data_IF_478004662554
#
_entry.id   IF_478004662554
#
_cell.length_a   1.000
_cell.length_b   1.000
_cell.length_c   1.000
_cell.angle_alpha   90.00
_cell.angle_beta   90.00
_cell.angle_gamma   90.00
#
_symmetry.space_group_name_H-M   'P 1'
#
loop_
_entity.id
_entity.type
_entity.pdbx_description
1 polymer ?
#
# COMPACT_ATOMS: atom_id res chain seq x y z
N UNK A 1 -8.99 24.55 -13.31
CA UNK A 1 -7.93 24.21 -12.47
C UNK A 1 -6.23 24.77 -13.12
N UNK A 2 -5.50 25.30 -12.15
CA UNK A 2 -4.56 26.07 -12.34
C UNK A 2 -3.51 24.94 -12.42
N UNK A 3 -3.03 24.19 -13.71
CA UNK A 3 -1.96 23.66 -13.75
C UNK A 3 -0.92 24.18 -13.18
N UNK A 4 -0.20 23.44 -11.95
CA UNK A 4 0.80 23.65 -10.61
C UNK A 4 1.79 23.10 -11.66
N UNK A 5 2.74 23.39 -12.30
CA UNK A 5 3.88 23.50 -12.69
C UNK A 5 4.49 22.70 -11.78
N UNK A 6 5.03 21.76 -11.60
CA UNK A 6 5.74 20.92 -10.72
C UNK A 6 7.36 21.52 -10.91
N UNK A 7 7.56 22.68 -9.86
CA UNK A 7 8.58 23.13 -9.36
C UNK A 7 9.98 22.44 -8.26
N UNK A 8 10.41 22.69 -8.08
CA UNK A 8 12.07 22.65 -6.69
C UNK A 8 11.15 23.71 -5.64
N UNK A 9 10.69 25.30 -6.19
CA UNK A 9 10.23 25.95 -5.21
C UNK A 9 9.05 25.21 -4.72
N UNK A 10 7.68 25.00 -5.86
CA UNK A 10 6.22 25.04 -5.52
C UNK A 10 6.22 23.41 -4.42
N UNK A 11 7.38 22.23 -4.72
CA UNK A 11 7.61 21.20 -3.65
C UNK A 11 8.36 21.81 -2.59
N UNK A 12 8.98 22.80 -2.25
CA UNK A 12 9.06 23.75 -1.13
C UNK A 12 7.83 23.85 -0.44
N UNK A 13 7.32 24.95 -1.25
CA UNK A 13 5.74 25.78 -0.34
C UNK A 13 5.30 24.46 -0.28
N UNK A 14 4.65 23.55 -1.11
CA UNK A 14 4.06 22.77 -0.84
C UNK A 14 4.46 21.81 0.83
N UNK A 15 5.42 21.65 0.83
CA UNK A 15 5.81 21.38 2.11
C UNK A 15 6.02 21.82 3.32
N UNK A 16 6.13 23.48 3.34
CA UNK A 16 6.06 24.26 4.22
C UNK A 16 4.82 24.71 4.57
N UNK A 17 3.85 24.35 3.88
CA UNK A 17 2.11 24.58 4.10
C UNK A 17 1.54 23.45 4.67
N UNK A 18 2.32 22.37 4.28
CA UNK A 18 2.16 20.32 5.30
C UNK A 18 2.58 20.99 6.32
N UNK A 19 4.06 21.65 6.52
CA UNK A 19 4.37 21.97 7.86
C UNK A 19 3.60 22.50 9.01
N UNK A 20 3.23 24.02 8.55
CA UNK A 20 2.19 24.57 9.04
C UNK A 20 1.18 24.69 9.39
N UNK A 21 0.41 23.86 9.12
CA UNK A 21 -0.83 23.67 9.52
C UNK A 21 -1.33 22.04 10.19
N UNK A 22 -2.43 21.76 11.13
CA UNK A 22 -2.54 20.59 11.08
C UNK A 22 -3.54 19.68 10.56
N UNK A 23 -4.12 20.51 9.91
CA UNK A 23 -4.71 20.16 8.67
C UNK A 23 -4.52 19.24 7.72
N UNK A 24 -5.00 17.86 6.85
CA UNK A 24 -4.49 18.13 5.57
C UNK A 24 -4.58 19.52 4.74
N UNK A 25 -3.37 19.42 4.07
CA UNK A 25 -4.03 20.52 2.72
C UNK A 25 -4.17 20.01 1.84
N UNK A 26 -5.36 20.59 0.90
CA UNK A 26 -5.79 20.29 -0.43
C UNK A 26 -4.53 20.57 -1.49
N UNK A 27 -4.53 19.20 -2.17
CA UNK A 27 -3.08 19.03 -3.28
C UNK A 27 -4.37 18.45 -4.86
N UNK A 28 -4.00 18.79 -5.72
CA UNK A 28 -4.19 19.12 -7.05
C UNK A 28 -4.35 17.33 -7.24
N UNK A 29 -5.26 16.78 -7.71
CA UNK A 29 -5.47 15.77 -8.27
C UNK A 29 -5.01 14.88 -8.69
N UNK A 30 -4.25 15.50 -9.34
CA UNK A 30 -2.94 14.86 -10.66
C UNK A 30 -1.40 15.12 -9.81
N UNK A 31 -1.43 15.30 -9.20
CA UNK A 31 -0.30 15.85 -8.31
C UNK A 31 1.08 15.10 -8.65
N UNK A 32 0.47 13.68 -8.43
CA UNK A 32 1.56 12.59 -8.35
C UNK A 32 1.85 12.07 -9.93
N UNK A 33 1.03 12.71 -10.92
CA UNK A 33 1.37 12.59 -12.07
C UNK A 33 2.27 13.18 -12.62
N UNK A 34 2.28 14.73 -12.25
CA UNK A 34 3.13 16.18 -12.42
C UNK A 34 4.45 15.89 -11.89
N UNK A 35 4.45 15.46 -10.76
CA UNK A 35 5.66 15.40 -9.39
C UNK A 35 6.51 13.76 -10.41
N UNK A 36 5.57 12.62 -10.70
CA UNK A 36 6.36 11.88 -11.87
C UNK A 36 7.29 12.20 -12.91
N UNK A 37 6.52 13.35 -13.91
CA UNK A 37 6.67 13.91 -15.02
C UNK A 37 8.02 14.85 -14.57
N UNK A 38 8.14 15.61 -13.79
CA UNK A 38 8.93 16.48 -13.26
C UNK A 38 10.47 15.49 -12.46
N UNK A 39 9.94 14.59 -12.27
CA UNK A 39 11.48 13.68 -11.72
C UNK A 39 11.83 12.92 -13.04
N UNK A 40 11.50 12.65 -13.93
CA UNK A 40 11.42 11.96 -15.57
C UNK A 40 12.55 13.16 -16.08
N UNK A 41 12.05 14.20 -16.10
CA UNK A 41 12.54 15.34 -16.88
C UNK A 41 13.84 15.94 -16.10
N UNK A 42 13.97 15.50 -15.29
CA UNK A 42 15.12 16.27 -14.51
C UNK A 42 16.10 14.58 -14.42
N UNK A 43 15.65 13.42 -14.70
CA UNK A 43 16.36 12.45 -15.15
C UNK A 43 17.23 12.49 -16.15
N UNK A 44 16.21 12.76 -17.48
CA UNK A 44 16.66 13.02 -18.61
C UNK A 44 17.70 14.04 -18.97
N UNK A 45 17.64 15.02 -18.39
CA UNK A 45 18.66 16.23 -18.25
C UNK A 45 19.94 15.54 -17.19
N UNK A 46 19.99 15.06 -16.60
CA UNK A 46 21.07 14.20 -15.23
C UNK A 46 21.96 13.42 -16.44
N UNK A 47 20.85 12.53 -17.14
CA UNK A 47 21.67 11.61 -18.38
C UNK A 47 22.55 12.55 -19.48
N UNK A 48 21.56 13.25 -19.88
CA UNK A 48 22.20 13.62 -20.94
C UNK A 48 23.53 14.67 -20.61
N UNK A 49 23.69 15.00 -19.15
CA UNK A 49 24.98 15.83 -18.80
C UNK A 49 26.04 14.44 -18.68
N UNK A 50 26.00 13.38 -18.09
CA UNK A 50 26.51 12.07 -18.11
C UNK A 50 27.29 12.14 -19.15
N UNK A 51 26.79 12.22 -20.33
CA UNK A 51 27.00 11.60 -21.80
C UNK A 51 27.88 13.07 -22.53
N UNK A 52 27.99 13.87 -21.43
CA UNK A 52 28.97 14.72 -22.25
C UNK A 52 30.32 14.78 -21.67
N UNK A 53 31.29 14.42 -22.06
CA UNK A 53 32.71 14.16 -21.52
C UNK A 53 33.53 15.26 -21.15
N UNK A 54 32.94 16.30 -21.17
CA UNK A 54 34.09 17.21 -20.34
C UNK A 54 34.28 17.45 -18.80
N UNK A 55 35.33 18.28 -18.75
CA UNK A 55 35.52 18.59 -17.00
C UNK A 55 34.64 19.36 -16.51
N UNK A 56 33.76 19.75 -17.38
CA UNK A 56 33.15 20.93 -16.42
C UNK A 56 31.57 20.14 -16.21
N UNK A 57 31.45 18.92 -16.94
CA UNK A 57 30.05 18.13 -17.11
C UNK A 57 30.21 17.48 -15.81
N UNK A 58 31.18 17.19 -14.77
CA UNK A 58 31.69 17.07 -13.70
C UNK A 58 30.78 17.42 -12.63
N UNK A 59 31.09 18.60 -12.45
CA UNK A 59 30.74 19.92 -11.90
C UNK A 59 28.97 20.29 -11.99
N UNK A 60 28.64 20.24 -13.21
CA UNK A 60 27.28 20.27 -13.30
C UNK A 60 26.37 19.25 -12.94
N UNK A 61 26.78 17.96 -13.45
CA UNK A 61 26.28 17.12 -13.01
C UNK A 61 26.03 16.62 -11.36
N UNK A 62 27.04 16.86 -10.58
CA UNK A 62 27.12 17.08 -9.30
C UNK A 62 25.97 18.07 -8.53
N UNK A 63 26.00 18.89 -9.02
CA UNK A 63 25.08 20.18 -9.20
C UNK A 63 23.43 19.59 -9.41
N UNK A 64 23.17 18.84 -10.24
CA UNK A 64 22.31 18.43 -10.98
C UNK A 64 21.59 17.34 -9.78
N UNK A 65 22.62 16.28 -9.37
CA UNK A 65 22.47 15.35 -8.73
C UNK A 65 22.22 15.35 -7.40
N UNK A 66 22.75 16.73 -6.50
CA UNK A 66 22.51 17.26 -5.39
C UNK A 66 20.97 17.89 -5.51
N UNK A 67 20.59 18.68 -6.24
CA UNK A 67 19.03 19.18 -6.38
C UNK A 67 18.56 17.97 -6.55
N UNK A 68 18.40 16.23 -7.22
CA UNK A 68 17.50 15.83 -7.37
C UNK A 68 17.39 14.81 -5.89
N UNK A 69 18.47 14.70 -5.16
CA UNK A 69 18.53 14.35 -4.06
C UNK A 69 17.67 15.12 -3.07
N UNK A 70 18.13 16.70 -3.20
CA UNK A 70 16.99 17.03 -2.38
C UNK A 70 15.49 17.36 -2.96
N UNK A 71 15.22 16.74 -4.05
CA UNK A 71 13.80 16.92 -4.24
C UNK A 71 13.18 15.64 -3.59
N UNK A 72 14.06 14.50 -3.73
CA UNK A 72 13.62 12.89 -2.86
C UNK A 72 13.54 13.89 -1.50
N UNK A 73 14.07 13.99 -1.46
CA UNK A 73 13.82 14.59 0.52
C UNK A 73 12.68 15.50 0.85
N UNK A 74 12.01 16.45 0.19
CA UNK A 74 11.27 17.11 0.30
C UNK A 74 10.32 16.20 -0.21
N UNK A 75 10.01 15.21 -1.17
CA UNK A 75 8.64 14.52 -1.01
C UNK A 75 8.54 13.29 -0.27
N UNK A 76 9.83 12.84 -0.01
CA UNK A 76 9.63 11.90 1.44
C UNK A 76 8.79 12.84 2.83
N UNK A 77 9.33 13.57 3.06
CA UNK A 77 8.77 14.48 4.14
C UNK A 77 7.52 14.77 4.09
N UNK A 78 7.34 15.15 3.16
CA UNK A 78 6.04 15.47 2.63
C UNK A 78 4.86 14.18 2.60
N UNK A 79 5.69 13.35 2.10
CA UNK A 79 4.44 11.80 2.37
C UNK A 79 4.29 11.17 3.79
N UNK A 80 5.76 11.61 4.58
CA UNK A 80 5.47 11.43 6.29
C UNK A 80 5.06 12.27 7.20
N UNK A 81 4.48 13.10 6.66
CA UNK A 81 3.49 14.19 7.10
C UNK A 81 2.26 14.14 6.92
N UNK A 82 1.95 13.74 5.53
CA UNK A 82 0.69 13.87 4.92
C UNK A 82 -0.06 12.33 6.02
N UNK A 83 1.02 11.28 5.69
CA UNK A 83 0.42 9.99 6.20
C UNK A 83 0.21 10.20 7.62
N UNK A 84 0.99 10.40 8.55
CA UNK A 84 1.03 11.07 9.73
C UNK A 84 -0.40 11.99 10.39
N UNK A 85 -0.85 12.73 9.35
CA UNK A 85 -2.26 13.43 9.34
C UNK A 85 -3.42 12.81 8.84
N UNK A 86 -3.30 11.70 8.14
CA UNK A 86 -4.17 10.68 7.25
C UNK A 86 -4.68 9.88 8.47
N UNK A 87 -3.58 9.08 9.22
CA UNK A 87 -3.62 8.45 10.45
C UNK A 87 -4.40 9.26 11.56
N UNK A 88 -4.52 10.54 11.59
CA UNK A 88 -4.59 10.84 13.08
C UNK A 88 -6.06 11.42 12.43
N UNK A 89 -6.41 12.07 10.72
CA UNK A 89 -7.56 11.92 10.80
C UNK A 89 -8.86 11.16 10.88
N UNK A 90 -8.35 9.86 9.96
CA UNK A 90 -8.83 8.12 10.42
C UNK A 90 -9.25 8.12 12.18
N UNK A 91 -8.68 8.51 13.14
CA UNK A 91 -8.54 8.38 14.18
C UNK A 91 -9.69 9.17 15.13
N UNK A 92 -9.88 10.04 14.49
CA UNK A 92 -10.99 11.64 14.85
C UNK A 92 -12.32 11.02 13.71
N UNK A 93 -11.85 10.31 12.52
CA UNK A 93 -13.08 9.77 12.06
C UNK A 93 -14.10 8.58 12.44
N UNK A 94 -12.77 7.67 13.36
CA UNK A 94 -13.30 7.10 13.73
C UNK A 94 -14.58 6.66 15.17
N UNK A 95 -14.09 8.39 16.00
CA UNK A 95 -14.80 8.82 17.11
C UNK A 95 -16.04 9.96 16.64
N UNK A 96 -16.30 10.63 15.48
CA UNK A 96 -17.26 11.41 15.38
C UNK A 96 -17.61 11.01 13.93
N UNK A 97 -18.97 10.36 13.18
CA UNK A 97 -19.26 10.06 11.80
C UNK A 97 -19.25 11.09 11.07
N UNK A 98 -18.87 11.12 10.18
CA UNK A 98 -19.44 12.50 9.06
C UNK A 98 -18.16 13.48 8.70
N UNK A 99 -17.48 13.86 9.44
CA UNK A 99 -15.55 14.54 9.19
C UNK A 99 -14.63 13.65 8.82
N UNK A 100 -13.77 13.78 7.85
CA UNK A 100 -13.12 13.41 7.77
C UNK A 100 -12.33 13.17 6.33
N UNK A 101 -13.05 13.02 5.16
CA UNK A 101 -12.38 12.49 3.75
C UNK A 101 -12.25 13.87 3.08
N UNK A 102 -12.50 15.25 3.90
CA UNK A 102 -12.01 16.70 2.63
C UNK A 102 -10.64 16.78 2.30
N UNK A 103 -9.82 17.30 1.53
CA UNK A 103 -8.77 17.44 1.10
C UNK A 103 -7.99 16.18 0.45
N UNK A 104 -8.20 14.60 0.77
CA UNK A 104 -7.11 13.46 0.79
C UNK A 104 -7.59 13.48 -0.87
N UNK A 105 -6.27 12.55 -1.43
CA UNK A 105 -6.31 12.22 -2.70
C UNK A 105 -6.81 10.96 -2.63
N UNK A 106 -7.14 10.60 -3.72
CA UNK A 106 -7.76 9.00 -3.99
C UNK A 106 -7.19 7.97 -3.54
N UNK A 107 -5.84 7.89 -4.03
CA UNK A 107 -5.18 7.18 -2.82
C UNK A 107 -5.16 6.79 -1.49
N UNK A 108 -4.97 8.19 -1.04
CA UNK A 108 -4.93 8.32 0.23
C UNK A 108 -6.27 8.37 1.03
N UNK A 109 -7.33 8.13 0.35
CA UNK A 109 -8.97 7.74 0.80
C UNK A 109 -8.90 6.41 0.94
N UNK A 110 -7.79 5.59 0.04
CA UNK A 110 -8.42 4.35 0.33
C UNK A 110 -7.20 3.81 1.33
N UNK A 111 -6.41 4.67 1.59
CA UNK A 111 -5.57 4.12 3.01
C UNK A 111 -6.10 4.79 4.38
N UNK A 112 -6.64 5.45 4.21
CA UNK A 112 -7.53 6.35 5.22
C UNK A 112 -8.50 5.87 6.05
N UNK A 113 -9.64 4.99 5.02
CA UNK A 113 -10.68 3.52 5.11
C UNK A 113 -10.29 2.22 5.78
N UNK A 114 -8.72 2.15 5.08
CA UNK A 114 -8.84 1.05 6.04
C UNK A 114 -8.33 1.52 7.47
N UNK A 115 -7.52 2.30 7.76
CA UNK A 115 -6.90 2.87 9.05
C UNK A 115 -8.39 2.84 9.94
N UNK A 116 -9.43 3.54 9.24
CA UNK A 116 -10.64 4.05 9.77
C UNK A 116 -11.23 2.57 10.45
N UNK A 117 -11.08 1.46 9.18
CA UNK A 117 -11.92 0.05 9.14
C UNK A 117 -11.43 -0.17 11.04
N UNK A 118 -9.63 -0.65 10.95
CA UNK A 118 -8.78 -0.84 11.93
C UNK A 118 -8.91 -0.33 13.33
N UNK A 119 -9.26 1.11 13.33
CA UNK A 119 -9.93 1.79 14.37
C UNK A 119 -11.46 1.79 15.07
N UNK A 120 -12.28 1.22 14.24
CA UNK A 120 -13.36 1.43 14.49
C UNK A 120 -13.50 -0.43 14.65
N UNK A 121 -13.05 -1.69 14.20
CA UNK A 121 -13.06 -2.82 14.63
C UNK A 121 -12.57 -3.07 16.40
N UNK A 122 -11.35 -2.60 16.54
CA UNK A 122 -11.27 -1.76 17.33
C UNK A 122 -11.78 -2.23 18.62
N UNK A 123 -12.08 -0.76 18.26
CA UNK A 123 -13.07 0.31 18.90
C UNK A 123 -14.18 -1.11 19.69
N UNK A 124 -14.74 -1.44 18.37
CA UNK A 124 -16.13 -1.93 18.57
C UNK A 124 -15.50 -3.42 19.94
N UNK A 125 -14.68 -4.10 19.32
CA UNK A 125 -14.07 -5.56 20.09
C UNK A 125 -13.90 -5.13 21.47
N UNK A 126 -13.56 -3.65 22.00
CA UNK A 126 -12.98 -3.60 23.67
C UNK A 126 -13.74 -2.72 23.97
N UNK A 127 -14.18 -1.50 23.22
CA UNK A 127 -15.23 -0.17 24.32
C UNK A 127 -16.19 -0.74 24.61
N UNK A 128 -17.32 -1.43 22.78
CA UNK A 128 -18.35 -1.65 23.10
C UNK A 128 -18.32 -3.03 24.02
N UNK A 129 -17.83 -3.81 23.96
CA UNK A 129 -17.74 -4.76 24.84
C UNK A 129 -17.63 -4.59 25.97
N UNK A 130 -16.82 -3.96 27.02
CA UNK A 130 -16.49 -3.16 28.02
C UNK A 130 -18.20 -2.68 28.91
N UNK A 131 -18.42 -1.68 27.59
CA UNK A 131 -19.88 -0.95 28.21
C UNK A 131 -21.09 -1.68 28.24
N UNK A 132 -21.14 -3.53 27.66
CA UNK A 132 -21.88 -3.93 27.16
C UNK A 132 -21.61 -5.32 28.53
N UNK A 133 -20.28 -4.85 29.54
CA UNK A 133 -20.38 -6.01 30.50
C UNK A 133 -19.44 -7.66 30.07
N UNK A 134 -19.26 -7.20 28.82
CA UNK A 134 -18.32 -8.41 28.31
C UNK A 134 -17.14 -8.35 27.77
N UNK A 135 -16.22 -9.69 28.55
CA UNK A 135 -14.87 -9.67 28.05
C UNK A 135 -14.91 -9.19 26.87
N UNK A 136 -13.29 -8.12 26.63
CA UNK A 136 -12.54 -7.86 25.13
C UNK A 136 -12.46 -8.99 24.26
N UNK A 137 -12.89 -8.54 23.46
CA UNK A 137 -13.09 -10.09 22.19
C UNK A 137 -12.50 -9.03 20.86
N UNK A 138 -11.05 -8.85 20.29
CA UNK A 138 -10.50 -8.55 19.28
C UNK A 138 -9.75 -9.60 18.34
N UNK A 139 -10.78 -10.59 18.34
CA UNK A 139 -10.82 -11.77 17.31
C UNK A 139 -10.61 -11.03 15.93
N UNK A 140 -9.79 -10.94 14.94
CA UNK A 140 -9.74 -10.73 13.74
C UNK A 140 -11.00 -10.65 13.39
N UNK A 141 -11.75 -9.25 12.68
CA UNK A 141 -12.55 -9.28 11.80
C UNK A 141 -12.57 -10.63 10.80
N UNK A 142 -13.69 -11.60 10.58
CA UNK A 142 -13.78 -12.82 10.26
C UNK A 142 -13.75 -12.94 9.06
N UNK A 143 -13.51 -11.38 8.27
CA UNK A 143 -13.45 -10.89 6.26
C UNK A 143 -11.45 -10.64 5.85
N UNK A 144 -11.16 -10.74 6.88
CA UNK A 144 -9.64 -11.13 6.87
C UNK A 144 -9.06 -12.53 7.71
N UNK A 145 -10.06 -13.57 7.13
CA UNK A 145 -9.43 -14.66 7.18
C UNK A 145 -8.51 -15.22 6.04
N UNK A 146 -7.23 -14.69 6.53
CA UNK A 146 -6.23 -15.13 5.78
C UNK A 146 -6.40 -16.82 5.38
N UNK A 147 -6.31 -16.97 4.39
CA UNK A 147 -6.38 -18.28 3.62
C UNK A 147 -5.92 -19.11 3.92
N UNK A 148 -4.41 -18.78 4.97
CA UNK A 148 -3.16 -19.40 5.61
C UNK A 148 -3.42 -20.43 6.37
N UNK A 149 -4.82 -19.83 7.15
CA UNK A 149 -5.21 -20.79 8.76
C UNK A 149 -5.75 -22.26 8.04
N UNK A 150 -6.22 -22.30 6.68
CA UNK A 150 -7.31 -23.68 6.36
C UNK A 150 -6.15 -24.33 4.97
N UNK A 151 -4.66 -23.79 5.04
CA UNK A 151 -3.99 -24.76 4.06
C UNK A 151 -3.71 -26.07 5.02
N UNK A 152 -4.20 -27.19 3.56
CA UNK A 152 -3.67 -28.32 3.98
C UNK A 152 -2.26 -29.07 3.74
N UNK A 153 -1.65 -29.99 4.14
CA UNK A 153 0.01 -29.80 3.23
C UNK A 153 -0.43 -31.28 2.58
N UNK A 154 -0.33 -31.40 1.64
CA UNK A 154 -0.61 -32.78 0.71
C UNK A 154 0.61 -33.33 0.27
N UNK A 155 0.23 -34.22 -0.09
CA UNK A 155 1.34 -34.99 -1.09
C UNK A 155 0.88 -36.10 -2.70
N UNK A 156 0.68 -35.29 -3.97
CA UNK A 156 0.28 -36.34 -4.74
C UNK A 156 0.39 -37.78 -5.15
N UNK A 157 -0.42 -38.25 -5.26
CA UNK A 157 -0.34 -40.36 -5.60
C UNK A 157 -0.32 -40.12 -6.65
N UNK A 158 -0.88 -38.85 -8.15
CA UNK A 158 -1.02 -39.24 -9.25
C UNK A 158 -0.68 -37.75 -9.85
N UNK A 159 -0.53 -37.47 -10.70
CA UNK A 159 0.05 -36.53 -11.93
C UNK A 159 -1.62 -35.53 -12.02
N UNK A 160 -1.52 -34.53 -11.75
CA UNK A 160 -2.57 -33.71 -11.59
C UNK A 160 -1.94 -32.12 -12.30
N UNK A 161 -2.79 -32.13 -13.91
CA UNK A 161 -2.19 -31.29 -14.88
C UNK A 161 -3.25 -29.42 -14.08
N UNK A 162 -2.31 -28.80 -14.85
CA UNK A 162 -2.87 -27.24 -14.15
C UNK A 162 -4.28 -27.27 -14.44
N UNK A 163 -4.97 -26.69 -12.61
CA UNK A 163 -6.23 -26.43 -12.74
C UNK A 163 -6.40 -25.16 -12.14
N UNK A 164 -7.79 -24.44 -12.29
CA UNK A 164 -7.95 -23.49 -11.34
C UNK A 164 -9.06 -23.92 -10.00
N UNK A 165 -8.45 -23.29 -8.92
CA UNK A 165 -9.34 -23.14 -7.74
C UNK A 165 -10.39 -22.26 -7.30
N UNK A 166 -11.34 -22.58 -6.68
CA UNK A 166 -12.79 -21.31 -6.98
C UNK A 166 -11.82 -20.28 -5.97
N UNK A 167 -11.27 -20.19 -5.51
CA UNK A 167 -10.33 -18.46 -5.17
C UNK A 167 -10.09 -18.15 -6.26
N UNK A 168 -10.18 -18.54 -7.48
CA UNK A 168 -9.44 -18.04 -8.69
C UNK A 168 -7.62 -18.09 -9.18
N UNK A 169 -7.37 -19.10 -8.21
CA UNK A 169 -5.81 -18.96 -8.34
C UNK A 169 -5.98 -20.78 -9.12
N UNK A 170 -4.50 -20.25 -9.92
CA UNK A 170 -4.38 -21.90 -10.98
C UNK A 170 -3.07 -22.10 -9.81
N UNK A 171 -3.12 -23.84 -9.51
CA UNK A 171 -2.65 -24.66 -9.59
C UNK A 171 -2.19 -25.38 -10.33
N UNK A 172 -0.79 -25.77 -9.99
CA UNK A 172 -0.26 -27.54 -10.30
C UNK A 172 0.59 -26.64 -11.75
N UNK A 173 0.94 -27.13 -12.66
CA UNK A 173 0.92 -28.98 -12.77
C UNK A 173 1.61 -29.77 -11.36
N UNK A 174 1.09 -30.73 -11.01
CA UNK A 174 1.72 -31.53 -9.82
C UNK A 174 2.42 -33.03 -10.45
N UNK A 175 3.06 -33.28 -9.93
CA UNK A 175 4.27 -34.63 -10.14
C UNK A 175 3.46 -35.84 -9.41
N UNK A 176 4.20 -36.99 -9.53
CA UNK A 176 3.49 -38.30 -8.30
C UNK A 176 4.70 -37.76 -7.42
N UNK A 177 4.45 -37.94 -6.12
CA UNK A 177 5.59 -37.50 -4.99
C UNK A 177 5.28 -35.96 -4.47
N UNK A 178 4.76 -34.87 -5.52
CA UNK A 178 4.68 -33.69 -4.96
C UNK A 178 4.52 -33.63 -4.13
N UNK A 179 4.70 -32.24 -3.08
CA UNK A 179 3.85 -31.52 -2.19
C UNK A 179 4.03 -30.76 -2.20
N UNK A 180 2.80 -29.97 -1.65
CA UNK A 180 1.86 -28.80 -1.74
C UNK A 180 1.39 -28.28 -1.11
N UNK A 181 0.61 -26.94 -0.28
CA UNK A 181 0.05 -26.77 0.40
C UNK A 181 -1.27 -25.98 -0.24
N UNK A 182 -2.32 -26.54 0.06
CA UNK A 182 -3.77 -26.51 -0.37
C UNK A 182 -5.03 -26.05 0.28
N UNK A 183 -5.80 -24.97 0.09
CA UNK A 183 -6.70 -25.13 0.92
C UNK A 183 -7.62 -26.10 0.60
N UNK A 184 -7.89 -26.12 2.39
CA UNK A 184 -8.84 -27.46 2.72
C UNK A 184 -9.85 -28.21 1.49
N UNK A 185 -10.65 -27.43 1.37
CA UNK A 185 -11.72 -27.53 0.06
C UNK A 185 -10.70 -28.18 -1.34
N UNK A 186 -9.74 -27.57 -1.53
CA UNK A 186 -9.06 -28.41 -2.62
C UNK A 186 -8.70 -29.89 -2.28
N UNK A 187 -8.29 -30.08 -1.44
CA UNK A 187 -7.42 -31.15 -0.48
C UNK A 187 -8.61 -32.23 -0.15
N UNK A 188 -9.75 -32.05 0.08
CA UNK A 188 -11.19 -32.72 0.26
C UNK A 188 -11.24 -33.18 -0.78
N UNK A 189 -11.19 -32.46 -1.99
CA UNK A 189 -11.91 -33.47 -3.49
C UNK A 189 -10.56 -33.98 -3.96
N UNK A 190 -9.28 -33.75 -3.52
CA UNK A 190 -8.46 -34.62 -3.99
C UNK A 190 -8.27 -35.82 -3.60
N UNK A 191 -8.56 -36.06 -1.68
CA UNK A 191 -8.28 -37.08 -1.50
C UNK A 191 -9.66 -37.88 -1.81
N UNK A 192 -11.08 -37.58 -2.15
CA UNK A 192 -12.38 -37.84 -2.71
C UNK A 192 -12.29 -38.54 -4.31
N UNK A 193 -10.97 -38.14 -4.82
CA UNK A 193 -10.78 -38.70 -6.34
C UNK A 193 -9.04 -39.43 -6.13
N UNK A 194 -8.41 -39.80 -5.07
CA UNK A 194 -7.71 -40.75 -4.70
C UNK A 194 -6.52 -39.92 -5.19
N UNK A 195 -6.07 -38.84 -5.38
CA UNK A 195 -5.35 -38.46 -5.79
C UNK A 195 -3.84 -37.51 -5.63
N UNK A 196 -4.51 -37.35 -4.11
CA UNK A 196 -3.40 -36.98 -3.54
C UNK A 196 -4.12 -37.31 -1.57
N UNK A 197 -2.96 -37.59 -0.43
CA UNK A 197 -2.88 -38.26 0.57
C UNK A 197 -2.12 -36.43 1.51
N UNK A 198 -3.49 -36.43 2.62
CA UNK A 198 -2.53 -35.62 3.94
C UNK A 198 -1.23 -36.04 4.19
N UNK A 199 0.03 -34.94 4.82
CA UNK A 199 0.50 -35.75 5.34
C UNK A 199 0.72 -35.32 6.77
#
# INVERSE_FOLDING_TARGET
MVDVLITHETLYELLRREKSRDEIQKLDDNFYGDVLTYIKDKKAILDSQKSKDNIFSSQEVQKTKKQMDNVYGILKDLYERRESKIINLALASSRVDGKGSENLLDVEKIFHDKVKEIMNFQRRGVLDNLLNGRIPDVSEPKGIKSDIENKILVRFISPVPKFKGENGFIYGPFEEHDVANLPKELVDLLLKKGRAQMI
#
